data_IF_712058787605
#
_entry.id   IF_712058787605
#
_cell.length_a   1.000
_cell.length_b   1.000
_cell.length_c   1.000
_cell.angle_alpha   90.00
_cell.angle_beta   90.00
_cell.angle_gamma   90.00
#
_symmetry.space_group_name_H-M   'P 1'
#
loop_
_entity.id
_entity.type
_entity.pdbx_description
1 polymer ?
#
# COMPACT_ATOMS: atom_id res chain seq x y z
N UNK A 1 -15.69 -15.17 -21.24
CA UNK A 1 -15.24 -15.41 -19.11
C UNK A 1 -15.79 -14.06 -19.09
N UNK A 2 -16.91 -13.89 -18.79
CA UNK A 2 -17.33 -12.58 -18.26
C UNK A 2 -16.30 -12.30 -16.56
N UNK A 3 -15.64 -10.89 -17.18
CA UNK A 3 -14.91 -10.12 -16.25
C UNK A 3 -15.57 -9.18 -15.41
N UNK A 4 -15.15 -8.66 -14.01
CA UNK A 4 -15.73 -7.74 -13.67
C UNK A 4 -15.27 -6.60 -14.32
N UNK A 5 -16.21 -5.60 -14.35
CA UNK A 5 -15.68 -4.44 -15.08
C UNK A 5 -14.33 -3.38 -14.79
N UNK A 6 -14.26 -3.41 -13.00
CA UNK A 6 -13.31 -3.34 -12.67
C UNK A 6 -11.58 -3.50 -13.17
N UNK A 7 -11.87 -5.01 -13.56
CA UNK A 7 -10.63 -5.86 -14.11
C UNK A 7 -10.70 -5.26 -15.61
N UNK A 8 -11.97 -5.36 -16.56
CA UNK A 8 -11.62 -4.89 -17.71
C UNK A 8 -11.30 -3.38 -17.72
N UNK A 9 -11.58 -2.41 -16.88
CA UNK A 9 -10.95 -1.05 -16.46
C UNK A 9 -9.79 -0.87 -16.68
N UNK A 10 -9.07 -1.84 -15.39
CA UNK A 10 -7.56 -1.84 -15.26
C UNK A 10 -6.24 -2.63 -16.34
N UNK A 11 -6.84 -2.90 -17.47
CA UNK A 11 -6.38 -3.46 -18.92
C UNK A 11 -6.69 -2.89 -20.01
N UNK A 12 -7.20 -1.84 -19.96
CA UNK A 12 -7.56 -1.11 -20.89
C UNK A 12 -6.39 -0.18 -20.90
N UNK A 13 -5.39 0.64 -22.30
CA UNK A 13 -4.49 1.17 -22.14
C UNK A 13 -4.92 1.92 -23.64
N UNK A 14 -6.06 3.30 -23.36
CA UNK A 14 -6.15 4.35 -24.52
C UNK A 14 -5.05 5.13 -24.61
N UNK A 15 -5.03 6.07 -25.38
CA UNK A 15 -4.12 7.17 -25.74
C UNK A 15 -3.47 7.92 -24.14
N UNK A 16 -4.58 8.65 -23.69
CA UNK A 16 -4.60 9.39 -22.24
C UNK A 16 -3.93 8.17 -21.14
N UNK A 17 -4.42 7.11 -21.05
CA UNK A 17 -3.26 5.76 -20.67
C UNK A 17 -1.72 5.61 -20.78
N UNK A 18 -1.51 5.40 -21.86
CA UNK A 18 0.02 5.49 -22.45
C UNK A 18 0.24 6.64 -22.22
N UNK A 19 -0.09 8.48 -22.43
CA UNK A 19 0.60 9.13 -21.95
C UNK A 19 0.74 9.54 -20.56
N UNK A 20 -0.30 8.73 -19.53
CA UNK A 20 0.35 9.11 -18.00
C UNK A 20 1.46 7.85 -18.00
N UNK A 21 1.17 6.72 -18.27
CA UNK A 21 2.48 5.46 -18.07
C UNK A 21 4.07 6.53 -18.60
N UNK A 22 3.52 7.41 -19.84
CA UNK A 22 4.98 8.22 -20.43
C UNK A 22 5.71 9.15 -19.05
N UNK A 23 4.07 9.99 -18.96
CA UNK A 23 4.58 10.96 -17.64
C UNK A 23 5.53 10.23 -16.48
N UNK A 24 4.42 9.27 -16.08
CA UNK A 24 5.09 8.44 -15.30
C UNK A 24 6.78 7.93 -14.91
N UNK A 25 6.98 7.78 -16.10
CA UNK A 25 8.24 7.41 -16.68
C UNK A 25 9.43 8.62 -16.30
N UNK A 26 9.15 9.73 -16.93
CA UNK A 26 9.37 10.60 -16.82
C UNK A 26 9.96 11.68 -15.12
N UNK A 27 8.83 11.25 -14.39
CA UNK A 27 9.17 11.70 -12.80
C UNK A 27 9.66 10.52 -12.02
N UNK A 28 9.47 9.11 -12.67
CA UNK A 28 10.82 8.23 -12.09
C UNK A 28 12.28 8.94 -12.52
N UNK A 29 12.51 9.25 -13.51
CA UNK A 29 13.51 9.66 -14.14
C UNK A 29 14.22 10.91 -13.61
N UNK A 30 13.53 11.88 -13.59
CA UNK A 30 13.65 13.31 -12.17
C UNK A 30 13.96 12.97 -11.11
N UNK A 31 13.68 11.60 -10.86
CA UNK A 31 13.81 11.61 -8.95
C UNK A 31 15.43 11.75 -8.25
N UNK A 32 16.13 11.54 -7.49
CA UNK A 32 17.10 11.45 -6.95
C UNK A 32 18.24 10.02 -7.16
N UNK A 33 19.15 9.93 -7.43
CA UNK A 33 19.30 8.77 -6.98
C UNK A 33 19.71 8.22 -5.84
N UNK A 34 19.13 7.17 -5.86
CA UNK A 34 19.26 6.87 -4.17
C UNK A 34 20.22 6.27 -4.25
N UNK A 35 21.06 5.40 -4.89
CA UNK A 35 22.48 4.46 -4.70
C UNK A 35 23.54 5.67 -4.42
N UNK A 36 23.84 4.87 -3.03
CA UNK A 36 25.02 5.37 -2.38
C UNK A 36 25.19 6.95 -2.06
N UNK A 37 23.65 7.03 -1.28
CA UNK A 37 23.36 8.09 -0.31
C UNK A 37 23.85 7.77 1.06
N UNK A 38 24.09 8.49 1.86
CA UNK A 38 24.43 8.45 3.33
C UNK A 38 23.09 8.60 4.41
N UNK A 39 22.38 8.23 4.86
CA UNK A 39 21.50 7.68 5.63
C UNK A 39 21.88 8.30 6.98
N UNK A 40 23.06 7.73 7.74
CA UNK A 40 23.55 8.16 9.08
C UNK A 40 24.72 7.48 9.30
N UNK A 41 25.67 8.53 9.74
CA UNK A 41 26.97 8.24 10.12
C UNK A 41 27.03 8.50 11.80
N UNK A 42 27.71 7.36 12.32
CA UNK A 42 28.22 7.64 13.39
C UNK A 42 29.67 7.33 13.49
N UNK A 43 30.15 8.02 14.61
CA UNK A 43 32.10 7.84 15.30
C UNK A 43 31.71 6.91 16.50
N UNK A 44 32.92 6.07 16.58
CA UNK A 44 32.95 5.41 17.91
C UNK A 44 33.78 5.80 18.50
N UNK A 45 33.97 5.48 19.95
CA UNK A 45 35.06 5.99 20.87
C UNK A 45 36.36 5.61 20.07
N UNK A 46 36.73 4.53 19.80
CA UNK A 46 38.06 4.05 19.21
C UNK A 46 38.35 4.68 17.55
N UNK A 47 37.48 5.73 17.49
CA UNK A 47 37.66 6.70 16.36
C UNK A 47 37.12 6.15 15.33
N UNK A 48 37.09 5.11 15.04
CA UNK A 48 35.84 4.37 13.97
C UNK A 48 34.82 5.22 13.63
N UNK A 49 34.57 5.32 12.17
CA UNK A 49 33.44 6.06 11.42
C UNK A 49 32.64 4.91 10.81
N UNK A 50 31.45 4.87 11.24
CA UNK A 50 30.13 4.29 10.18
C UNK A 50 29.24 4.86 10.22
N UNK A 51 28.94 4.31 8.37
CA UNK A 51 28.12 5.19 7.41
C UNK A 51 27.18 3.60 7.21
N UNK A 52 26.12 4.29 7.19
CA UNK A 52 25.00 3.43 6.64
C UNK A 52 24.64 4.35 5.15
N UNK A 53 25.01 3.05 4.47
CA UNK A 53 24.98 3.80 2.85
C UNK A 53 23.64 2.80 2.20
N UNK A 54 22.69 3.71 1.21
CA UNK A 54 21.90 3.57 0.73
C UNK A 54 22.16 2.27 -0.99
N UNK A 55 22.72 0.95 -0.83
CA UNK A 55 22.64 0.13 -2.01
C UNK A 55 21.33 -0.54 -2.64
N UNK A 56 21.88 -0.99 -3.95
CA UNK A 56 20.59 -1.41 -4.81
C UNK A 56 19.95 -2.93 -4.29
N UNK A 57 19.56 -3.87 -4.32
CA UNK A 57 18.61 -4.77 -3.27
C UNK A 57 19.65 -5.85 -4.14
N UNK A 58 19.40 -6.09 -5.23
CA UNK A 58 19.92 -7.11 -6.68
C UNK A 58 19.09 -7.09 -7.81
N UNK A 59 18.74 -8.25 -7.53
CA UNK A 59 17.33 -8.61 -8.50
C UNK A 59 16.05 -8.74 -7.97
N UNK A 60 15.18 -7.98 -8.02
CA UNK A 60 13.48 -8.05 -7.67
C UNK A 60 13.35 -8.99 -9.01
N UNK A 61 12.26 -9.64 -8.00
CA UNK A 61 11.01 -10.14 -8.98
C UNK A 61 9.58 -9.43 -8.76
N UNK A 62 8.81 -9.24 -10.25
CA UNK A 62 7.54 -8.59 -10.04
C UNK A 62 6.72 -9.28 -10.68
N UNK A 63 5.76 -9.63 -9.83
CA UNK A 63 4.47 -10.55 -10.19
C UNK A 63 3.29 -10.35 -10.07
N UNK A 64 2.92 -9.36 -11.58
CA UNK A 64 1.48 -9.04 -11.11
C UNK A 64 0.28 -9.35 -11.99
N UNK A 65 -0.92 -8.84 -12.06
CA UNK A 65 -2.22 -9.30 -12.60
C UNK A 65 -2.84 -7.97 -12.73
N UNK A 66 -3.18 -8.48 -13.99
CA UNK A 66 -4.21 -7.00 -14.40
C UNK A 66 -4.08 -5.48 -14.69
N UNK A 67 -2.82 -5.50 -14.81
CA UNK A 67 -2.03 -4.02 -14.83
C UNK A 67 -0.88 -3.85 -15.33
N UNK A 68 -1.02 -4.05 -16.91
CA UNK A 68 -0.31 -3.90 -17.96
C UNK A 68 0.99 -2.62 -17.41
N UNK A 69 0.53 -1.40 -17.11
CA UNK A 69 1.53 -0.04 -16.69
C UNK A 69 2.67 -0.45 -15.09
N UNK A 70 2.33 -1.45 -14.47
CA UNK A 70 2.85 -1.81 -13.83
C UNK A 70 4.71 -2.84 -14.32
N UNK A 71 4.38 -2.82 -15.47
CA UNK A 71 5.68 -3.03 -16.56
C UNK A 71 6.83 -1.99 -16.89
N UNK A 72 6.25 -0.82 -17.01
CA UNK A 72 6.51 0.33 -17.28
C UNK A 72 7.15 0.87 -15.64
N UNK A 73 6.24 0.80 -14.83
CA UNK A 73 6.67 1.53 -13.34
C UNK A 73 7.25 0.77 -12.47
N UNK A 74 7.66 -0.85 -12.60
CA UNK A 74 8.28 -1.34 -11.67
C UNK A 74 9.58 -1.66 -12.27
N UNK A 75 9.65 -1.48 -13.65
CA UNK A 75 10.94 -1.92 -14.68
C UNK A 75 11.85 -0.31 -14.09
N UNK A 76 11.32 0.68 -14.53
CA UNK A 76 11.67 2.27 -14.35
C UNK A 76 11.55 2.23 -12.99
N UNK A 77 11.08 2.10 -11.64
CA UNK A 77 11.89 2.61 -10.30
C UNK A 77 13.14 1.05 -9.98
N UNK A 78 12.66 0.11 -10.55
CA UNK A 78 14.09 -0.60 -10.34
C UNK A 78 15.68 -0.34 -10.92
N UNK A 79 15.54 0.40 -12.67
CA UNK A 79 16.47 0.68 -13.03
C UNK A 79 16.90 2.05 -12.10
N UNK A 80 15.77 2.66 -12.11
CA UNK A 80 16.68 4.11 -11.03
C UNK A 80 17.31 3.86 -9.94
N UNK A 81 16.66 2.48 -9.18
CA UNK A 81 17.41 2.21 -7.94
C UNK A 81 18.64 1.09 -7.92
N UNK A 82 18.72 0.78 -9.07
CA UNK A 82 20.25 0.81 -9.35
C UNK A 82 20.46 -0.86 -9.36
N UNK A 83 18.46 -1.86 -9.58
CA UNK A 83 18.17 -2.98 -9.45
C UNK A 83 18.12 -3.56 -10.96
N UNK A 84 18.39 -4.28 -11.12
CA UNK A 84 17.66 -5.40 -12.30
C UNK A 84 16.31 -6.10 -11.95
N UNK A 85 15.63 -6.32 -12.38
CA UNK A 85 14.10 -6.53 -12.88
C UNK A 85 13.74 -7.93 -13.68
N UNK A 86 12.88 -9.02 -12.67
CA UNK A 86 12.04 -9.86 -13.70
C UNK A 86 10.75 -9.57 -13.72
N UNK A 87 10.01 -9.45 -14.48
CA UNK A 87 8.49 -8.96 -15.04
C UNK A 87 8.12 -10.25 -15.19
N UNK A 88 6.79 -10.38 -14.18
CA UNK A 88 6.01 -11.65 -14.46
C UNK A 88 4.45 -10.94 -14.66
N UNK A 89 4.07 -11.09 -15.62
CA UNK A 89 2.38 -10.12 -15.87
C UNK A 89 1.33 -11.51 -15.84
N UNK A 90 0.41 -11.09 -15.97
CA UNK A 90 -0.88 -11.89 -15.51
C UNK A 90 -1.01 -12.03 -17.69
N UNK A 91 -1.95 -13.87 -17.51
CA UNK A 91 -1.94 -14.13 -19.14
C UNK A 91 -3.07 -13.14 -19.82
N UNK A 92 -3.61 -12.23 -19.03
CA UNK A 92 -4.29 -11.30 -19.38
C UNK A 92 -4.06 -9.73 -19.97
N UNK A 93 -2.83 -9.30 -19.66
CA UNK A 93 -1.93 -8.15 -19.68
C UNK A 93 -0.92 -8.40 -20.39
N UNK A 94 -0.36 -9.73 -21.02
CA UNK A 94 0.61 -10.71 -21.22
C UNK A 94 1.05 -9.58 -23.04
N UNK A 95 0.04 -9.01 -23.99
CA UNK A 95 0.29 -8.77 -24.88
C UNK A 95 1.09 -7.13 -24.77
N UNK A 96 -0.10 -6.12 -24.10
CA UNK A 96 -0.04 -5.53 -23.81
C UNK A 96 1.92 -5.26 -22.91
N UNK A 97 1.81 -6.04 -21.48
CA UNK A 97 3.32 -6.02 -21.05
C UNK A 97 4.28 -5.88 -21.99
N UNK A 98 4.56 -7.15 -22.83
CA UNK A 98 5.49 -7.66 -24.56
C UNK A 98 5.81 -6.40 -24.67
N UNK A 99 4.67 -5.11 -25.35
CA UNK A 99 4.69 -4.27 -26.37
C UNK A 99 5.36 -2.63 -25.63
N UNK A 100 4.97 -2.93 -24.18
CA UNK A 100 5.50 -1.77 -22.67
C UNK A 100 7.29 -2.32 -22.89
N UNK A 101 7.39 -3.49 -22.93
CA UNK A 101 8.94 -3.77 -22.52
C UNK A 101 9.79 -3.70 -23.75
N UNK A 102 9.19 -4.11 -24.94
CA UNK A 102 9.52 -3.91 -25.77
C UNK A 102 10.51 -2.53 -25.96
N UNK A 103 9.37 -1.50 -25.67
CA UNK A 103 9.38 0.04 -25.71
C UNK A 103 10.74 0.23 -24.57
N UNK A 104 10.96 -0.07 -23.31
CA UNK A 104 11.95 -0.04 -22.60
C UNK A 104 13.11 -0.69 -22.80
N UNK A 105 13.65 -1.97 -23.51
CA UNK A 105 14.17 -2.53 -24.13
C UNK A 105 14.62 -1.91 -25.26
N UNK A 106 14.09 -0.92 -25.99
CA UNK A 106 14.42 0.06 -27.02
C UNK A 106 14.85 1.31 -26.68
N UNK A 107 14.73 1.99 -25.32
CA UNK A 107 15.10 2.63 -24.50
C UNK A 107 16.72 2.34 -23.70
N UNK A 108 16.80 1.12 -23.02
CA UNK A 108 17.91 0.52 -22.41
C UNK A 108 18.95 1.08 -23.55
N UNK A 109 18.59 0.15 -24.73
CA UNK A 109 19.81 0.18 -25.59
C UNK A 109 20.48 1.62 -26.22
N UNK A 110 19.59 2.51 -26.42
CA UNK A 110 19.52 3.78 -27.12
C UNK A 110 20.67 4.40 -25.92
N UNK A 111 20.55 4.07 -24.55
CA UNK A 111 20.90 4.47 -23.49
C UNK A 111 22.63 3.94 -23.20
N UNK A 112 22.76 2.56 -23.86
CA UNK A 112 23.97 2.07 -23.65
C UNK A 112 23.63 1.39 -22.32
N UNK A 113 22.76 1.13 -21.82
CA UNK A 113 22.36 0.20 -20.84
C UNK A 113 22.23 -1.29 -21.04
N UNK A 114 22.62 -2.76 -20.28
CA UNK A 114 22.28 -4.05 -20.67
C UNK A 114 20.89 -4.17 -20.99
N UNK A 115 20.16 -4.50 -21.49
CA UNK A 115 18.89 -5.18 -21.70
C UNK A 115 18.55 -5.97 -21.03
N UNK A 116 19.32 -6.83 -20.63
CA UNK A 116 18.82 -7.56 -19.41
C UNK A 116 18.93 -7.15 -17.92
N UNK A 117 18.63 -5.98 -17.80
CA UNK A 117 18.59 -4.82 -16.69
C UNK A 117 16.63 -4.97 -16.68
N UNK A 118 15.90 -4.93 -17.29
CA UNK A 118 15.04 -5.09 -17.60
C UNK A 118 14.39 -6.29 -18.34
N UNK A 119 14.03 -7.83 -17.63
CA UNK A 119 13.57 -8.54 -18.14
C UNK A 119 11.76 -8.49 -17.77
N UNK A 120 11.55 -9.67 -18.91
CA UNK A 120 10.07 -10.13 -19.06
C UNK A 120 9.82 -11.29 -19.14
N UNK A 121 9.22 -11.98 -18.32
CA UNK A 121 9.10 -13.53 -18.38
C UNK A 121 8.43 -13.94 -19.76
N UNK A 122 8.93 -15.04 -20.55
CA UNK A 122 8.00 -14.75 -21.90
C UNK A 122 7.34 -15.91 -22.32
N UNK A 123 7.05 -16.70 -21.09
CA UNK A 123 5.25 -17.46 -20.90
C UNK A 123 4.37 -16.96 -19.92
N UNK A 124 3.04 -17.22 -20.51
CA UNK A 124 2.10 -17.55 -19.66
C UNK A 124 1.86 -18.48 -18.48
N UNK A 125 2.56 -19.46 -18.86
CA UNK A 125 2.25 -20.52 -17.60
C UNK A 125 2.66 -19.94 -16.64
N UNK A 126 1.95 -20.68 -15.45
CA UNK A 126 1.81 -20.44 -13.95
C UNK A 126 3.35 -21.16 -13.83
N UNK A 127 3.61 -22.10 -13.78
CA UNK A 127 5.00 -23.34 -13.62
C UNK A 127 5.90 -21.90 -13.18
N UNK A 128 6.17 -21.06 -14.30
CA UNK A 128 7.10 -20.01 -14.35
C UNK A 128 7.16 -19.13 -13.07
N UNK A 129 6.45 -18.88 -12.25
CA UNK A 129 5.77 -18.36 -11.11
C UNK A 129 6.84 -19.05 -10.12
N UNK A 130 5.98 -20.42 -10.05
CA UNK A 130 6.79 -21.57 -9.07
C UNK A 130 8.39 -21.53 -9.62
N UNK A 131 9.58 -20.84 -10.55
CA UNK A 131 10.35 -21.05 -10.47
C UNK A 131 11.03 -19.79 -9.75
N UNK A 132 10.62 -18.52 -10.30
CA UNK A 132 10.50 -17.18 -9.56
C UNK A 132 10.83 -17.32 -8.06
N UNK A 133 9.29 -18.17 -7.40
CA UNK A 133 9.03 -18.00 -6.05
C UNK A 133 10.41 -19.29 -5.09
N UNK A 134 11.18 -19.92 -6.03
CA UNK A 134 12.46 -20.70 -6.10
C UNK A 134 13.79 -19.97 -5.82
N UNK A 135 13.55 -19.10 -6.16
CA UNK A 135 14.82 -18.08 -5.86
C UNK A 135 15.40 -18.51 -7.16
N UNK A 136 15.18 -18.88 -8.34
CA UNK A 136 16.23 -19.05 -9.87
C UNK A 136 17.71 -19.57 -9.71
N UNK A 137 17.31 -20.36 -8.68
CA UNK A 137 18.89 -20.84 -8.23
C UNK A 137 20.09 -19.73 -7.18
N UNK A 138 19.42 -19.01 -6.44
CA UNK A 138 19.87 -17.53 -6.01
C UNK A 138 20.52 -16.66 -6.63
N UNK A 139 19.89 -16.29 -7.94
CA UNK A 139 19.52 -14.94 -8.91
C UNK A 139 18.53 -14.03 -8.56
N UNK A 140 17.72 -14.51 -8.08
CA UNK A 140 16.75 -13.32 -7.47
C UNK A 140 16.61 -13.35 -5.73
N UNK A 141 16.53 -11.76 -5.58
CA UNK A 141 17.08 -11.73 -4.00
C UNK A 141 15.80 -10.85 -3.32
N UNK A 142 14.86 -10.82 -3.90
CA UNK A 142 13.32 -10.53 -3.45
C UNK A 142 12.47 -10.24 -4.59
N UNK A 143 10.87 -10.91 -4.20
CA UNK A 143 9.78 -10.57 -4.62
C UNK A 143 8.89 -9.83 -4.28
N UNK A 144 8.25 -9.35 -5.46
CA UNK A 144 7.07 -7.71 -4.69
C UNK A 144 5.71 -8.35 -6.09
N UNK A 145 4.71 -9.16 -5.01
CA UNK A 145 3.47 -9.43 -5.69
C UNK A 145 2.68 -7.94 -6.22
N UNK A 146 2.04 -7.72 -7.18
CA UNK A 146 1.06 -7.12 -7.14
C UNK A 146 -0.16 -7.60 -7.91
N UNK A 147 -1.06 -8.39 -7.19
CA UNK A 147 -2.50 -8.70 -7.70
C UNK A 147 -3.51 -8.49 -6.64
N UNK A 148 -4.62 -9.70 -6.98
CA UNK A 148 -5.26 -10.21 -5.69
C UNK A 148 -4.62 -11.10 -4.47
N UNK A 149 -5.96 -10.79 -3.84
CA UNK A 149 -5.47 -11.87 -2.19
C UNK A 149 -4.88 -13.45 -2.46
N UNK A 150 -5.50 -14.21 -3.41
CA UNK A 150 -5.15 -15.17 -3.78
C UNK A 150 -3.85 -15.34 -4.11
N UNK A 151 -2.90 -14.99 -5.09
CA UNK A 151 -1.87 -14.79 -5.89
C UNK A 151 -0.68 -14.35 -4.50
N UNK A 152 -0.99 -13.15 -3.93
CA UNK A 152 -0.77 -12.53 -2.50
C UNK A 152 -0.26 -14.01 -1.80
N UNK A 153 -1.02 -14.34 -1.51
CA UNK A 153 -1.24 -15.78 -0.19
C UNK A 153 -0.23 -16.38 -0.82
N UNK A 154 -0.47 -17.18 -1.81
CA UNK A 154 0.53 -18.14 -2.58
C UNK A 154 2.18 -17.71 -2.68
N UNK A 155 1.90 -16.42 -3.15
CA UNK A 155 3.60 -16.10 -3.00
C UNK A 155 4.04 -16.19 -1.53
N UNK A 156 3.12 -15.37 -0.58
CA UNK A 156 3.94 -15.58 0.79
C UNK A 156 4.36 -17.11 1.46
N UNK A 157 3.28 -17.91 0.90
CA UNK A 157 3.31 -19.29 1.60
C UNK A 157 4.75 -19.85 1.18
N UNK A 158 4.81 -19.70 -0.25
CA UNK A 158 5.51 -20.91 -1.42
C UNK A 158 6.76 -20.13 -1.68
N UNK A 159 7.36 -18.93 -1.50
CA UNK A 159 8.18 -17.83 -1.62
C UNK A 159 9.91 -18.73 -0.89
N UNK A 160 10.77 -19.08 -1.53
CA UNK A 160 12.23 -19.33 -0.54
C UNK A 160 12.68 -17.88 -0.65
N UNK A 161 12.36 -16.94 -1.48
CA UNK A 161 12.68 -15.63 -1.26
C UNK A 161 11.90 -14.81 -0.58
N UNK A 162 12.94 -13.48 -0.07
CA UNK A 162 12.06 -12.75 0.70
C UNK A 162 11.21 -11.92 0.09
N UNK A 163 9.85 -11.31 0.57
CA UNK A 163 8.73 -10.83 -0.19
C UNK A 163 8.33 -10.06 0.75
N UNK A 164 7.88 -8.65 -0.57
CA UNK A 164 7.57 -7.19 0.14
C UNK A 164 5.80 -7.51 -0.12
N UNK A 165 5.12 -7.64 0.58
CA UNK A 165 3.56 -7.58 0.43
C UNK A 165 3.10 -7.47 1.42
N UNK A 166 1.72 -7.02 0.88
CA UNK A 166 0.41 -6.88 2.11
C UNK A 166 -0.77 -7.60 1.44
N UNK A 167 -1.10 -8.13 2.26
CA UNK A 167 -2.44 -9.49 1.79
C UNK A 167 -3.41 -8.61 1.73
N UNK A 168 -4.17 -7.83 2.65
CA UNK A 168 -5.34 -7.34 2.61
C UNK A 168 -5.08 -5.66 2.99
N UNK A 169 -6.06 -4.38 3.49
CA UNK A 169 -5.80 -3.08 3.21
C UNK A 169 -6.96 -3.43 4.48
N UNK A 170 -7.10 -3.66 5.42
CA UNK A 170 -7.84 -3.23 6.24
C UNK A 170 -7.17 -2.00 7.35
N UNK A 171 -7.74 -0.75 6.91
CA UNK A 171 -7.21 0.23 7.48
C UNK A 171 -8.01 1.10 8.72
N UNK A 172 -7.93 1.70 9.55
CA UNK A 172 -8.68 1.95 10.71
C UNK A 172 -8.67 3.45 10.45
N UNK A 173 -9.71 4.38 11.03
CA UNK A 173 -9.41 6.10 11.83
C UNK A 173 -10.06 5.47 13.14
N UNK A 174 -9.05 6.39 14.15
CA UNK A 174 -9.73 6.53 14.89
C UNK A 174 -10.07 7.97 15.54
N UNK A 175 -11.29 8.32 15.62
CA UNK A 175 -11.54 9.75 16.18
C UNK A 175 -11.16 9.80 17.49
N UNK A 176 -10.84 10.60 18.22
CA UNK A 176 -10.23 10.87 19.61
C UNK A 176 -11.07 12.05 20.33
N UNK A 177 -11.54 12.26 21.50
CA UNK A 177 -12.60 12.61 22.14
C UNK A 177 -11.90 14.15 22.08
N UNK A 178 -10.72 14.49 21.70
CA UNK A 178 -10.25 15.69 21.59
C UNK A 178 -9.43 15.99 19.74
N UNK A 179 -10.72 15.06 18.81
CA UNK A 179 -10.30 15.74 18.11
C UNK A 179 -11.77 17.02 17.26
N UNK A 180 -11.30 17.79 16.65
CA UNK A 180 -12.27 18.90 15.59
C UNK A 180 -13.05 17.96 15.11
N UNK A 181 -14.30 18.37 14.89
CA UNK A 181 -15.45 17.70 13.67
C UNK A 181 -14.56 18.20 12.19
N UNK A 182 -14.29 19.09 12.01
CA UNK A 182 -13.98 19.57 10.89
C UNK A 182 -12.84 18.63 10.11
N UNK A 183 -11.70 18.79 10.98
CA UNK A 183 -10.80 17.93 10.54
C UNK A 183 -11.17 16.19 10.97
N UNK A 184 -12.02 15.49 11.48
CA UNK A 184 -12.60 14.52 11.37
C UNK A 184 -13.72 14.31 10.09
N UNK A 185 -14.34 15.11 9.77
CA UNK A 185 -15.08 15.20 8.42
C UNK A 185 -14.19 14.78 7.65
N UNK A 186 -13.27 16.06 7.30
CA UNK A 186 -12.25 16.17 5.88
C UNK A 186 -11.53 14.42 5.88
N UNK A 187 -10.81 14.27 7.17
CA UNK A 187 -9.65 13.33 7.35
C UNK A 187 -10.48 11.96 6.51
N UNK A 188 -11.68 11.31 7.45
CA UNK A 188 -12.53 10.67 7.24
C UNK A 188 -13.06 10.38 5.79
N UNK A 189 -13.49 11.22 5.68
CA UNK A 189 -14.23 11.31 4.14
C UNK A 189 -12.99 11.24 3.00
N UNK A 190 -12.14 11.63 3.29
CA UNK A 190 -11.11 11.19 2.69
C UNK A 190 -9.86 10.01 2.39
N UNK A 191 -10.13 9.54 3.23
CA UNK A 191 -10.05 8.19 3.88
C UNK A 191 -10.94 7.35 3.27
N UNK A 192 -11.73 6.96 3.06
CA UNK A 192 -13.06 6.27 2.97
C UNK A 192 -13.15 6.37 1.43
N UNK A 193 -13.79 8.10 0.90
CA UNK A 193 -14.09 8.45 -0.40
C UNK A 193 -13.53 8.66 -1.70
N UNK A 194 -12.34 9.10 -1.26
CA UNK A 194 -11.18 9.52 -2.10
C UNK A 194 -10.86 8.22 -3.54
N UNK A 195 -10.88 7.20 -3.28
CA UNK A 195 -11.00 5.98 -4.09
C UNK A 195 -10.72 4.82 -3.17
N UNK A 196 -12.66 4.72 -3.12
CA UNK A 196 -13.19 3.19 -2.01
C UNK A 196 -11.95 2.16 -2.35
N UNK A 197 -11.84 1.82 -3.64
CA UNK A 197 -10.94 0.52 -4.43
C UNK A 197 -9.52 0.24 -4.11
N UNK A 198 -9.37 0.82 -3.23
CA UNK A 198 -7.79 0.95 -2.89
C UNK A 198 -7.35 0.07 -1.31
N UNK A 199 -6.52 -0.48 -1.40
CA UNK A 199 -5.90 -1.52 0.41
C UNK A 199 -6.08 0.38 1.15
N UNK A 200 -5.42 1.06 0.50
CA UNK A 200 -5.49 2.76 1.68
C UNK A 200 -7.06 3.12 2.59
N UNK A 201 -7.71 2.78 1.49
CA UNK A 201 -9.04 2.86 2.26
C UNK A 201 -9.18 2.66 3.34
N UNK A 202 -10.02 3.44 4.20
CA UNK A 202 -10.11 3.39 5.62
C UNK A 202 -11.07 2.17 6.00
N UNK A 203 -11.50 0.80 6.56
CA UNK A 203 -12.43 -0.24 6.24
C UNK A 203 -13.31 -0.04 7.98
N UNK A 204 -12.48 0.66 8.70
CA UNK A 204 -13.08 1.06 9.71
C UNK A 204 -12.88 1.78 10.55
N UNK A 205 -13.88 2.86 11.04
CA UNK A 205 -13.73 4.33 12.04
C UNK A 205 -14.37 3.79 13.30
N UNK A 206 -13.64 4.15 14.20
CA UNK A 206 -13.59 4.18 16.12
C UNK A 206 -13.60 5.25 15.93
N UNK A 207 -14.79 5.64 16.96
CA UNK A 207 -15.08 6.71 17.55
C UNK A 207 -14.97 7.03 19.01
N UNK A 208 -14.21 7.64 19.96
CA UNK A 208 -14.13 7.56 21.01
C UNK A 208 -15.56 7.76 21.65
N UNK A 209 -15.87 7.34 22.47
CA UNK A 209 -17.41 7.66 23.70
C UNK A 209 -17.22 9.02 24.21
N UNK A 210 -16.38 9.30 24.25
CA UNK A 210 -16.36 11.03 25.14
C UNK A 210 -16.30 12.06 24.11
N UNK A 211 -16.12 11.65 22.72
CA UNK A 211 -16.12 12.42 21.49
C UNK A 211 -18.12 12.92 21.47
N UNK A 212 -18.24 14.26 21.51
CA UNK A 212 -19.83 14.44 21.56
C UNK A 212 -20.72 14.08 20.81
N UNK A 213 -21.31 13.36 21.17
CA UNK A 213 -23.04 12.57 20.18
C UNK A 213 -23.30 13.18 18.85
N UNK A 214 -23.34 14.22 19.10
CA UNK A 214 -24.08 15.30 17.90
C UNK A 214 -22.76 15.18 16.73
N UNK A 215 -21.25 15.41 17.10
CA UNK A 215 -20.20 15.11 15.88
C UNK A 215 -19.80 14.12 15.39
N UNK A 216 -20.31 12.93 16.22
CA UNK A 216 -20.41 11.58 15.86
C UNK A 216 -21.82 11.58 14.71
N UNK A 217 -22.95 11.91 15.22
CA UNK A 217 -24.05 11.69 14.30
C UNK A 217 -23.64 12.48 12.99
N UNK A 218 -23.05 13.82 13.11
CA UNK A 218 -23.00 14.76 11.86
C UNK A 218 -21.52 14.15 10.73
N UNK A 219 -20.81 13.40 11.82
CA UNK A 219 -19.96 12.61 10.71
C UNK A 219 -20.27 11.47 9.84
N UNK A 220 -21.23 10.55 10.54
CA UNK A 220 -22.06 9.46 10.04
C UNK A 220 -22.39 9.93 8.85
N UNK A 221 -23.63 10.81 9.14
CA UNK A 221 -24.60 11.44 8.31
C UNK A 221 -23.54 12.12 6.77
N UNK A 222 -22.24 12.98 7.16
CA UNK A 222 -21.74 13.27 6.03
C UNK A 222 -21.20 11.98 5.11
N UNK A 223 -20.56 10.83 5.84
CA UNK A 223 -19.98 9.43 5.27
C UNK A 223 -21.16 9.38 4.30
N UNK A 224 -22.53 9.10 4.96
CA UNK A 224 -24.00 8.59 3.93
C UNK A 224 -24.19 9.24 2.79
N UNK A 225 -24.55 10.90 3.14
CA UNK A 225 -24.59 11.79 2.04
C UNK A 225 -23.12 11.54 1.10
N UNK A 226 -22.55 11.48 1.26
CA UNK A 226 -21.08 10.85 0.09
C UNK A 226 -21.03 9.59 -0.19
N UNK A 227 -22.18 8.86 -0.32
CA UNK A 227 -22.95 7.16 -0.65
C UNK A 227 -21.94 6.03 -0.31
N UNK A 228 -21.64 6.66 0.89
CA UNK A 228 -20.87 5.39 1.55
C UNK A 228 -21.96 4.71 3.02
N UNK A 229 -22.50 3.29 2.56
CA UNK A 229 -23.07 2.37 3.19
C UNK A 229 -22.42 2.17 5.05
N UNK A 230 -23.05 2.62 5.68
CA UNK A 230 -22.25 2.36 7.01
C UNK A 230 -22.71 1.36 7.95
N UNK A 231 -22.21 0.65 8.14
CA UNK A 231 -22.20 -0.63 9.65
C UNK A 231 -21.88 -0.43 10.25
N UNK A 232 -22.78 0.00 11.29
CA UNK A 232 -22.16 0.19 12.60
C UNK A 232 -22.78 -0.56 13.79
N UNK A 233 -21.96 -0.36 15.16
CA UNK A 233 -22.61 -1.02 15.91
C UNK A 233 -24.11 -0.27 16.88
N UNK A 234 -24.24 -0.74 18.21
CA UNK A 234 -25.72 -0.38 18.43
C UNK A 234 -25.52 0.74 18.70
N UNK A 235 -24.84 1.17 19.66
CA UNK A 235 -24.62 2.63 20.14
C UNK A 235 -24.89 3.59 19.02
N UNK A 236 -24.25 3.67 17.85
CA UNK A 236 -24.00 4.12 16.78
C UNK A 236 -25.46 4.21 16.10
N UNK A 237 -25.92 3.49 15.58
CA UNK A 237 -27.35 3.13 15.27
C UNK A 237 -28.47 3.55 16.28
N UNK A 238 -28.21 3.88 17.30
CA UNK A 238 -29.76 4.57 17.86
C UNK A 238 -29.26 5.68 17.76
N UNK A 239 -28.43 6.53 17.62
CA UNK A 239 -28.34 8.14 17.42
C UNK A 239 -28.43 8.37 16.21
N UNK A 240 -28.10 7.62 14.96
CA UNK A 240 -27.85 8.01 13.26
C UNK A 240 -28.82 7.07 12.72
N UNK A 241 -29.51 7.26 12.10
CA UNK A 241 -30.50 6.70 11.23
C UNK A 241 -29.78 6.14 9.60
N UNK A 242 -30.29 4.80 9.23
CA UNK A 242 -29.83 4.57 8.07
C UNK A 242 -28.48 3.81 7.83
N UNK A 243 -27.85 3.65 8.85
CA UNK A 243 -26.77 2.57 9.51
C UNK A 243 -27.38 1.06 9.66
N UNK A 244 -26.75 0.27 8.56
CA UNK A 244 -27.01 -1.36 9.17
C UNK A 244 -25.98 -1.78 10.27
N UNK A 245 -26.77 -3.09 11.25
CA UNK A 245 -25.77 -3.59 11.73
C UNK A 245 -24.40 -4.07 11.18
N UNK A 246 -23.82 -3.97 11.98
CA UNK A 246 -22.28 -4.30 11.94
C UNK A 246 -22.55 -5.62 13.16
N UNK A 247 -21.97 -7.14 12.13
CA UNK A 247 -21.23 -7.88 12.80
C UNK A 247 -19.61 -8.42 12.92
N UNK A 248 -19.32 -9.25 13.44
CA UNK A 248 -18.16 -9.40 13.86
C UNK A 248 -17.00 -9.64 12.63
N UNK A 249 -17.58 -10.24 11.92
CA UNK A 249 -16.85 -10.50 10.20
C UNK A 249 -16.51 -9.21 9.85
N UNK A 250 -17.27 -8.11 9.54
CA UNK A 250 -17.38 -6.42 9.79
C UNK A 250 -16.12 -5.81 9.82
N UNK A 251 -15.30 -6.47 11.11
CA UNK A 251 -14.21 -5.71 11.44
C UNK A 251 -12.75 -6.57 10.80
N UNK A 252 -13.04 -7.25 10.15
CA UNK A 252 -11.80 -7.89 9.27
C UNK A 252 -12.18 -7.68 7.93
N UNK A 253 -12.94 -7.07 7.53
CA UNK A 253 -13.32 -7.18 6.03
C UNK A 253 -12.68 -6.22 4.94
N UNK A 254 -12.23 -6.13 4.39
CA UNK A 254 -11.78 -5.76 3.19
C UNK A 254 -12.91 -5.09 2.06
N UNK A 255 -13.57 -4.57 2.10
CA UNK A 255 -14.72 -4.11 1.32
C UNK A 255 -14.25 -3.53 -0.39
N UNK A 256 -12.98 -3.11 -0.05
CA UNK A 256 -12.88 -2.35 -1.33
C UNK A 256 -13.87 -1.82 -2.33
N UNK A 257 -14.62 -1.08 -1.13
CA UNK A 257 -16.03 -0.34 -1.96
C UNK A 257 -16.22 0.91 -1.05
N UNK A 258 -17.50 1.22 -1.10
CA UNK A 258 -17.97 2.95 -0.66
C UNK A 258 -18.84 1.87 0.80
N UNK A 259 -18.62 1.13 1.97
CA UNK A 259 -18.55 0.52 2.70
C UNK A 259 -17.73 0.76 3.94
N UNK A 260 -18.44 1.14 4.95
CA UNK A 260 -17.62 1.29 6.59
C UNK A 260 -18.14 0.68 7.70
N UNK A 261 -17.37 0.12 8.15
CA UNK A 261 -17.89 -0.08 10.01
C UNK A 261 -17.45 0.72 10.58
N UNK A 262 -18.54 0.71 11.54
CA UNK A 262 -18.27 2.17 12.52
C UNK A 262 -18.35 1.66 13.94
N UNK A 263 -17.45 1.63 15.10
CA UNK A 263 -17.78 1.02 16.35
C UNK A 263 -17.42 2.49 17.52
N UNK A 264 -18.05 2.36 17.97
CA UNK A 264 -17.39 2.93 19.73
C UNK A 264 -16.56 2.63 20.56
N UNK A 265 -15.32 2.73 20.96
CA UNK A 265 -14.65 2.53 21.91
C UNK A 265 -14.30 3.57 22.96
N UNK A 266 -13.64 2.66 24.04
CA UNK A 266 -13.70 3.61 25.21
C UNK A 266 -12.12 4.10 25.59
N UNK A 267 -12.02 5.22 24.70
CA UNK A 267 -10.53 6.00 24.64
C UNK A 267 -9.39 5.29 24.10
N UNK A 268 -8.65 5.91 23.94
CA UNK A 268 -7.39 5.09 22.60
C UNK A 268 -6.68 3.72 23.10
N UNK A 269 -6.82 3.59 24.03
CA UNK A 269 -6.72 2.11 25.00
C UNK A 269 -7.27 0.80 24.02
N UNK A 270 -8.49 1.25 24.05
CA UNK A 270 -9.70 0.23 23.46
C UNK A 270 -9.57 0.40 21.81
N UNK A 271 -9.03 1.51 21.28
CA UNK A 271 -8.68 1.41 20.13
C UNK A 271 -7.77 0.64 19.67
N UNK A 272 -6.66 1.01 20.65
CA UNK A 272 -5.18 0.13 20.07
C UNK A 272 -5.54 -1.09 20.30
N UNK A 273 -6.40 -1.35 21.04
CA UNK A 273 -6.85 -3.11 21.18
C UNK A 273 -7.32 -3.55 19.90
N UNK A 274 -8.29 -2.58 19.84
CA UNK A 274 -9.30 -3.42 18.38
C UNK A 274 -8.65 -3.64 17.19
N UNK A 275 -7.41 -2.13 16.49
CA UNK A 275 -6.95 -2.19 15.79
C UNK A 275 -5.60 -3.59 15.84
N UNK A 276 -4.95 -3.66 17.14
CA UNK A 276 -4.09 -4.80 16.90
C UNK A 276 -4.89 -6.08 16.58
N UNK A 277 -5.93 -6.15 17.23
CA UNK A 277 -6.49 -7.47 17.24
C UNK A 277 -6.93 -7.88 15.50
N UNK A 278 -7.38 -6.86 14.73
CA UNK A 278 -8.39 -6.49 13.50
C UNK A 278 -7.63 -6.02 12.15
N UNK A 279 -6.50 -5.35 12.60
CA UNK A 279 -5.96 -4.92 11.41
C UNK A 279 -5.22 -5.80 10.51
N UNK A 280 -5.33 -5.69 9.45
CA UNK A 280 -3.82 -6.33 8.47
C UNK A 280 -2.62 -5.67 8.45
N UNK A 281 -2.03 -4.46 10.05
CA UNK A 281 -1.09 -3.81 9.70
C UNK A 281 -0.46 -2.95 8.66
N UNK A 282 -1.78 -2.84 7.66
CA UNK A 282 -1.40 -1.53 6.90
C UNK A 282 -1.10 -0.38 7.04
N UNK A 283 -2.26 0.49 7.11
CA UNK A 283 -2.04 1.83 7.94
C UNK A 283 -3.37 2.08 7.92
N UNK A 284 -2.92 3.12 9.74
CA UNK A 284 -3.86 3.32 10.70
C UNK A 284 -3.82 4.98 10.99
N UNK A 285 -4.92 5.50 11.48
CA UNK A 285 -4.73 7.17 11.35
C UNK A 285 -5.61 7.25 12.73
N UNK A 286 -5.23 8.50 13.46
CA UNK A 286 -5.60 9.12 14.93
C UNK A 286 -6.27 10.52 14.34
N UNK A 287 -7.51 11.18 14.72
CA UNK A 287 -7.40 12.21 14.82
C UNK A 287 -7.83 13.14 16.36
N UNK A 288 -6.60 13.77 16.28
CA UNK A 288 -6.66 13.98 17.79
C UNK A 288 -5.87 16.05 17.92
N UNK A 289 -6.43 16.58 19.03
CA UNK A 289 -5.41 18.06 19.02
C UNK A 289 -4.54 17.29 20.56
N UNK A 290 -4.62 16.07 20.94
CA UNK A 290 -3.72 15.63 22.08
C UNK A 290 -3.00 14.90 21.30
N UNK A 291 -1.33 15.67 21.47
CA UNK A 291 0.13 15.34 20.94
C UNK A 291 0.46 13.89 22.04
N UNK A 292 -0.35 13.90 23.07
CA UNK A 292 0.02 12.42 23.97
C UNK A 292 -0.64 11.46 23.68
N UNK A 293 -1.81 11.74 23.62
CA UNK A 293 -3.10 10.31 22.94
C UNK A 293 -2.53 9.89 21.64
N UNK A 294 -2.26 11.07 20.46
CA UNK A 294 -1.07 11.09 19.32
C UNK A 294 -0.17 10.04 19.42
N UNK A 295 0.82 10.05 20.48
CA UNK A 295 2.15 9.71 20.40
C UNK A 295 1.56 7.98 21.26
N UNK A 296 1.30 8.27 21.75
CA UNK A 296 0.57 6.50 22.78
C UNK A 296 0.00 5.46 21.39
N UNK A 297 -0.92 6.30 20.37
CA UNK A 297 -1.16 6.06 19.34
C UNK A 297 -0.09 5.43 18.54
N UNK A 298 0.56 5.96 18.08
CA UNK A 298 1.64 6.04 17.23
C UNK A 298 3.04 5.03 17.98
N UNK A 299 3.36 4.97 19.06
CA UNK A 299 4.01 4.05 19.44
C UNK A 299 3.63 2.32 19.84
N UNK A 300 2.12 2.22 20.04
CA UNK A 300 1.59 1.12 20.61
C UNK A 300 0.79 0.16 19.43
N UNK A 301 0.67 0.71 18.41
CA UNK A 301 0.19 0.00 16.74
C UNK A 301 1.17 -0.63 16.03
N UNK A 302 1.31 -1.40 15.74
CA UNK A 302 2.30 -2.13 15.02
C UNK A 302 1.41 -2.66 13.44
N UNK A 303 1.74 -1.34 12.62
CA UNK A 303 1.29 -1.21 11.82
C UNK A 303 2.34 -0.36 10.62
N UNK A 304 2.59 -0.54 9.66
CA UNK A 304 3.46 -0.24 8.31
C UNK A 304 3.27 1.06 8.30
N UNK A 305 2.29 1.88 8.53
CA UNK A 305 2.14 3.18 8.24
C UNK A 305 0.94 3.60 9.50
N UNK A 306 1.56 4.66 9.77
CA UNK A 306 0.61 5.53 10.94
C UNK A 306 0.95 6.94 10.97
N UNK A 307 -0.65 7.28 10.69
CA UNK A 307 -1.11 8.90 10.65
C UNK A 307 -1.18 9.21 11.77
N UNK A 308 -0.98 10.72 11.57
CA UNK A 308 -1.64 11.84 12.88
C UNK A 308 -2.66 12.68 12.18
N UNK A 309 -3.69 13.25 11.96
CA UNK A 309 -4.07 14.10 11.41
C UNK A 309 -4.64 13.66 9.70
N UNK A 310 -4.10 13.01 9.21
CA UNK A 310 -4.09 12.54 7.79
C UNK A 310 -4.57 11.42 7.58
N UNK A 311 -4.97 11.50 5.97
CA UNK A 311 -5.78 10.02 5.45
C UNK A 311 -4.80 8.92 5.57
N UNK A 312 -5.49 7.84 5.55
CA UNK A 312 -5.18 6.53 5.30
C UNK A 312 -4.44 6.69 3.90
N UNK A 313 -5.27 7.63 3.08
CA UNK A 313 -5.23 7.52 1.72
C UNK A 313 -3.70 8.02 1.09
N UNK A 314 -3.22 8.69 1.91
CA UNK A 314 -1.69 9.73 1.56
C UNK A 314 -0.71 8.26 2.05
N UNK A 315 -1.00 7.09 2.46
CA UNK A 315 -0.16 5.93 2.10
C UNK A 315 0.36 5.86 0.86
N UNK A 316 1.03 6.30 0.08
CA UNK A 316 1.09 6.55 -1.13
C UNK A 316 2.45 7.09 -1.53
N UNK A 317 3.48 6.04 -2.54
CA UNK A 317 5.25 6.50 -3.03
C UNK A 317 4.67 8.36 -3.42
N UNK A 318 3.76 8.57 -3.81
CA UNK A 318 3.55 9.98 -4.34
C UNK A 318 3.40 10.76 -3.47
N UNK A 319 2.09 11.00 -2.69
CA UNK A 319 2.04 11.49 -1.57
C UNK A 319 3.33 11.86 -0.78
N UNK A 320 4.35 10.33 -0.15
CA UNK A 320 5.51 10.59 0.50
C UNK A 320 6.65 10.87 -0.11
N UNK A 321 6.32 11.83 -1.81
CA UNK A 321 7.53 12.24 -2.46
C UNK A 321 8.77 11.17 -2.83
N UNK A 322 8.26 9.99 -2.87
CA UNK A 322 9.02 8.79 -4.21
C UNK A 322 8.36 8.89 -4.95
N UNK A 323 8.35 9.70 -5.78
CA UNK A 323 7.61 9.70 -7.08
C UNK A 323 6.96 8.65 -7.27
N UNK A 324 6.96 7.47 -7.41
CA UNK A 324 6.34 6.27 -7.56
C UNK A 324 6.19 5.44 -6.52
N UNK A 325 5.93 4.45 -6.94
CA UNK A 325 5.85 3.24 -5.95
C UNK A 325 6.00 1.35 -6.97
N UNK A 326 6.15 0.60 -6.83
CA UNK A 326 6.13 -0.93 -6.52
C UNK A 326 5.32 -1.67 -5.94
N UNK A 327 4.82 -1.23 -4.71
CA UNK A 327 4.16 -2.05 -3.45
C UNK A 327 4.15 -1.35 -2.13
N UNK A 328 3.15 -1.61 -1.06
CA UNK A 328 2.98 -1.31 0.15
C UNK A 328 3.68 -2.57 0.73
N UNK A 329 4.60 -2.57 1.86
CA UNK A 329 4.72 -4.11 2.03
C UNK A 329 4.19 -4.04 3.81
N UNK A 330 3.66 -4.81 4.65
CA UNK A 330 3.72 -4.69 5.94
C UNK A 330 4.59 -5.54 6.63
N UNK A 331 5.48 -6.64 6.36
CA UNK A 331 6.79 -7.11 7.08
C UNK A 331 7.74 -6.32 7.53
N UNK A 332 8.56 -6.90 8.92
CA UNK A 332 9.26 -5.91 9.45
C UNK A 332 10.84 -5.76 8.88
N UNK A 333 11.35 -7.06 7.64
CA UNK A 333 12.63 -6.93 7.19
C UNK A 333 13.49 -5.94 6.82
N UNK A 334 14.56 -5.56 7.91
CA UNK A 334 15.41 -4.35 7.27
C UNK A 334 16.66 -4.71 7.85
N UNK A 335 16.93 -5.91 8.07
CA UNK A 335 18.45 -6.22 9.00
C UNK A 335 19.38 -6.06 7.87
N UNK A 336 20.44 -5.99 7.45
CA UNK A 336 21.91 -6.03 6.66
C UNK A 336 22.70 -5.46 7.57
N UNK A 337 23.83 -6.50 7.70
CA UNK A 337 24.80 -6.69 8.45
C UNK A 337 25.60 -7.22 9.77
N UNK A 338 25.75 -6.38 11.17
CA UNK A 338 25.67 -7.16 12.62
C UNK A 338 24.21 -6.61 12.58
N UNK A 339 23.41 -7.70 13.04
CA UNK A 339 22.25 -7.42 14.09
C UNK A 339 22.46 -7.34 15.44
N UNK A 340 21.63 -6.28 16.02
CA UNK A 340 21.43 -5.93 17.38
C UNK A 340 20.70 -4.85 17.78
#
# INVERSE_FOLDING_TARGET
>A
ANRPSALIDRLQLDKTRIERIATGLNIIADLPNPVGEVISTSKRPNGLRIDRVRTPLGVIGVIYESRPNVTADAGALCLKSGNAVILRGGSDSYHSAKAIHKCLSEGLNSANLPPASIQLVPTTDRAAVGELLKGLDGNLDVVVPRGGKGLVSRIQNESRVPVFAHLDGICHVYVDQDASLEMAIEVVLNSKMRRPGICGAAETLLLDAAWPAEHMRVLVERLQQAGCEVRADTSIRKNTAGCLPANEADWTTEYLDAIISVKHVNGVTEAIQHINQHSSHHTESIITANEKTAARFLNEIDSAILMHNASTQFADGGEFGMGAEIGIATGKMHARGPVG
#
